data_IF_216516553463
#
_entry.id   IF_216516553463
#
_cell.length_a   1.000
_cell.length_b   1.000
_cell.length_c   1.000
_cell.angle_alpha   90.00
_cell.angle_beta   90.00
_cell.angle_gamma   90.00
#
_symmetry.space_group_name_H-M   'P 1'
#
loop_
_entity.id
_entity.type
_entity.pdbx_description
1 polymer ?
#
# COMPACT_ATOMS: atom_id res chain seq x y z
N UNK A 1 -47.79 -31.64 -33.77
CA UNK A 1 -46.89 -31.66 -32.37
C UNK A 1 -45.39 -31.47 -32.59
N UNK A 2 -45.25 -31.79 -33.99
CA UNK A 2 -43.50 -32.25 -34.60
C UNK A 2 -42.64 -30.78 -34.66
N UNK A 3 -43.26 -29.52 -34.99
CA UNK A 3 -42.48 -28.23 -35.45
C UNK A 3 -41.99 -27.50 -33.94
N UNK A 4 -42.23 -28.16 -32.38
CA UNK A 4 -42.05 -27.11 -31.41
C UNK A 4 -40.38 -28.71 -31.27
N UNK A 5 -40.11 -29.82 -31.83
CA UNK A 5 -39.09 -30.51 -31.48
C UNK A 5 -38.14 -29.46 -32.17
N UNK A 6 -38.23 -29.30 -33.46
CA UNK A 6 -37.27 -28.76 -34.08
C UNK A 6 -36.74 -27.05 -33.58
N UNK A 7 -37.59 -26.39 -32.91
CA UNK A 7 -37.32 -25.16 -32.93
C UNK A 7 -36.40 -25.34 -31.30
N UNK A 8 -36.59 -26.77 -30.56
CA UNK A 8 -35.61 -27.04 -29.44
C UNK A 8 -34.27 -27.27 -29.64
N UNK A 9 -34.48 -28.57 -30.79
CA UNK A 9 -33.23 -28.76 -30.75
C UNK A 9 -32.18 -27.45 -31.37
N UNK A 10 -32.63 -26.69 -32.07
CA UNK A 10 -31.93 -25.37 -32.72
C UNK A 10 -31.42 -24.53 -31.65
N UNK A 11 -32.03 -24.57 -30.49
CA UNK A 11 -32.17 -23.22 -29.59
C UNK A 11 -30.62 -23.83 -28.72
N UNK A 12 -30.75 -25.32 -28.26
CA UNK A 12 -29.53 -26.15 -27.98
C UNK A 12 -28.78 -26.44 -28.53
N UNK A 13 -27.96 -26.35 -30.02
CA UNK A 13 -27.55 -26.48 -30.53
C UNK A 13 -27.18 -25.04 -30.66
N UNK A 14 -27.62 -23.65 -30.85
CA UNK A 14 -27.35 -22.03 -30.63
C UNK A 14 -26.23 -22.04 -29.37
N UNK A 15 -27.21 -22.51 -28.27
CA UNK A 15 -26.55 -22.08 -27.10
C UNK A 15 -25.51 -23.29 -26.45
N UNK A 16 -24.94 -24.30 -27.00
CA UNK A 16 -23.80 -24.97 -27.27
C UNK A 16 -22.69 -24.38 -28.06
N UNK A 17 -23.14 -23.65 -29.51
CA UNK A 17 -22.21 -22.97 -30.15
C UNK A 17 -21.03 -21.71 -29.37
N UNK A 18 -22.67 -20.84 -28.78
CA UNK A 18 -22.38 -19.33 -27.80
C UNK A 18 -20.95 -19.85 -26.62
N UNK A 19 -21.75 -20.93 -25.83
CA UNK A 19 -21.11 -21.55 -24.82
C UNK A 19 -19.27 -22.16 -25.41
N UNK A 20 -19.14 -22.95 -25.96
CA UNK A 20 -17.72 -23.03 -26.81
C UNK A 20 -16.82 -21.81 -27.38
N UNK A 21 -17.54 -20.82 -27.87
CA UNK A 21 -17.01 -19.38 -28.26
C UNK A 21 -16.74 -18.64 -27.42
N UNK A 22 -17.36 -18.75 -26.11
CA UNK A 22 -16.91 -17.72 -24.87
C UNK A 22 -15.76 -18.80 -24.14
N UNK A 23 -15.85 -20.12 -24.48
CA UNK A 23 -14.52 -21.04 -23.86
C UNK A 23 -13.03 -21.24 -24.58
N UNK A 24 -13.70 -20.76 -25.72
CA UNK A 24 -12.27 -20.81 -26.61
C UNK A 24 -11.66 -19.63 -26.22
N UNK A 25 -12.43 -18.10 -26.32
CA UNK A 25 -11.81 -16.67 -25.71
C UNK A 25 -11.56 -16.63 -24.79
N UNK A 26 -11.76 -17.79 -23.82
CA UNK A 26 -11.26 -17.42 -22.21
C UNK A 26 -10.02 -18.27 -21.94
N UNK A 27 -9.80 -19.75 -23.14
CA UNK A 27 -8.20 -20.09 -23.14
C UNK A 27 -7.80 -19.10 -23.83
N UNK A 28 -8.00 -18.56 -24.74
CA UNK A 28 -6.95 -17.77 -25.61
C UNK A 28 -6.30 -16.19 -24.96
N UNK A 29 -7.40 -15.66 -24.45
CA UNK A 29 -7.15 -14.32 -23.59
C UNK A 29 -7.41 -14.48 -21.88
N UNK A 30 -6.80 -15.79 -21.71
CA UNK A 30 -7.06 -15.70 -19.65
C UNK A 30 -8.11 -15.29 -18.84
N UNK A 31 -9.43 -15.41 -19.39
CA UNK A 31 -10.05 -15.13 -19.22
C UNK A 31 -10.93 -16.19 -18.02
N UNK A 32 -11.41 -15.59 -16.96
CA UNK A 32 -11.80 -16.74 -16.14
C UNK A 32 -13.43 -17.00 -15.97
N UNK A 33 -14.28 -17.68 -16.56
CA UNK A 33 -15.37 -18.10 -16.90
C UNK A 33 -15.69 -18.91 -15.32
N UNK A 34 -17.50 -18.27 -14.85
CA UNK A 34 -18.03 -18.45 -13.40
C UNK A 34 -19.26 -18.88 -13.82
N UNK A 35 -19.70 -20.47 -14.22
CA UNK A 35 -20.90 -21.07 -14.52
C UNK A 35 -21.55 -20.80 -13.51
N UNK A 36 -21.20 -20.78 -12.25
CA UNK A 36 -22.13 -20.59 -11.15
C UNK A 36 -22.43 -19.27 -10.32
N UNK A 37 -21.96 -18.48 -10.66
CA UNK A 37 -22.12 -17.27 -10.58
C UNK A 37 -22.20 -16.64 -9.44
N UNK A 38 -21.40 -17.98 -8.28
CA UNK A 38 -20.99 -17.27 -7.29
C UNK A 38 -19.68 -16.29 -6.98
N UNK A 39 -19.46 -15.74 -5.86
CA UNK A 39 -18.16 -14.33 -5.84
C UNK A 39 -17.03 -15.45 -5.73
N UNK A 40 -16.19 -14.96 -6.78
CA UNK A 40 -14.86 -15.51 -6.59
C UNK A 40 -13.89 -14.48 -6.33
N UNK A 41 -12.52 -14.98 -5.63
CA UNK A 41 -11.31 -14.14 -5.43
C UNK A 41 -10.95 -13.17 -6.48
N UNK A 42 -11.61 -13.47 -8.13
CA UNK A 42 -10.69 -12.12 -9.16
C UNK A 42 -11.03 -11.65 -9.07
N UNK A 43 -11.84 -10.78 -8.13
CA UNK A 43 -11.74 -9.42 -8.19
C UNK A 43 -10.92 -8.99 -6.95
N UNK A 44 -10.79 -9.57 -6.27
CA UNK A 44 -9.11 -9.33 -5.36
C UNK A 44 -7.92 -9.44 -6.21
N UNK A 45 -7.74 -10.65 -6.53
CA UNK A 45 -6.46 -10.60 -7.66
C UNK A 45 -6.27 -10.35 -8.71
N UNK A 46 -6.96 -9.41 -9.39
CA UNK A 46 -7.15 -8.43 -10.30
C UNK A 46 -6.32 -7.53 -9.73
N UNK A 47 -6.81 -6.83 -8.74
CA UNK A 47 -6.09 -5.42 -8.11
C UNK A 47 -4.77 -5.28 -7.80
N UNK A 48 -4.06 -4.48 -8.25
CA UNK A 48 -2.60 -4.35 -8.47
C UNK A 48 -1.99 -4.02 -6.93
N UNK A 49 -0.78 -4.84 -6.55
CA UNK A 49 -0.48 -4.48 -5.20
C UNK A 49 0.35 -3.22 -5.18
N UNK A 50 -0.08 -2.70 -4.16
CA UNK A 50 0.02 -0.99 -4.26
C UNK A 50 1.07 -1.18 -2.89
N UNK A 51 1.10 -1.90 -2.28
CA UNK A 51 2.72 -2.14 -0.97
C UNK A 51 3.33 -1.21 -1.08
N UNK A 52 4.01 -1.35 -2.16
CA UNK A 52 5.58 -0.64 -2.57
C UNK A 52 4.61 0.64 -2.64
N UNK A 53 4.35 1.48 -3.27
CA UNK A 53 3.69 2.84 -3.63
C UNK A 53 3.27 3.44 -2.58
N UNK A 54 2.56 2.79 -1.36
CA UNK A 54 2.31 2.86 0.01
C UNK A 54 3.50 3.30 0.99
N UNK A 55 4.76 2.23 1.02
CA UNK A 55 5.83 2.42 1.62
C UNK A 55 6.47 3.13 1.55
N UNK A 56 6.62 3.73 0.30
CA UNK A 56 7.35 4.76 -0.67
C UNK A 56 6.60 6.18 -0.44
N UNK A 57 5.84 6.26 0.40
CA UNK A 57 4.92 7.65 0.66
C UNK A 57 6.27 8.48 0.97
N UNK A 58 7.08 8.57 1.59
CA UNK A 58 8.51 9.79 2.02
C UNK A 58 9.78 9.11 1.28
N UNK A 59 10.18 10.65 0.62
CA UNK A 59 11.12 10.31 -0.41
C UNK A 59 12.17 10.14 0.20
N UNK A 60 13.29 9.80 -0.07
CA UNK A 60 15.15 9.70 0.56
C UNK A 60 15.61 10.74 0.77
N UNK A 61 15.59 11.13 2.39
CA UNK A 61 16.86 11.94 2.21
C UNK A 61 17.82 12.06 1.92
N UNK A 62 18.83 12.51 0.95
CA UNK A 62 20.23 12.59 0.66
C UNK A 62 21.23 13.13 1.24
N UNK A 63 20.57 13.94 2.52
CA UNK A 63 21.48 14.26 3.05
C UNK A 63 22.28 13.40 4.26
N UNK A 64 21.07 12.52 4.58
CA UNK A 64 22.14 10.97 5.29
C UNK A 64 23.25 10.54 4.89
N UNK A 65 23.43 10.67 3.19
CA UNK A 65 24.33 10.20 2.72
C UNK A 65 25.93 11.01 2.52
N UNK A 66 26.09 12.07 2.26
CA UNK A 66 26.98 12.81 2.30
C UNK A 66 27.46 13.04 4.09
N UNK A 67 28.69 12.89 4.44
CA UNK A 67 29.37 12.63 5.58
C UNK A 67 29.98 14.13 6.22
N UNK A 68 29.73 14.44 4.97
CA UNK A 68 30.13 16.47 5.61
C UNK A 68 29.15 17.39 6.15
N UNK A 69 28.08 16.81 5.46
CA UNK A 69 26.57 17.70 5.70
C UNK A 69 25.97 16.89 6.87
N UNK A 70 26.08 15.94 7.44
CA UNK A 70 25.86 15.16 8.33
C UNK A 70 26.76 16.07 9.92
N UNK A 71 27.82 15.48 9.77
CA UNK A 71 28.97 16.69 10.73
C UNK A 71 28.87 17.97 11.17
N UNK A 72 28.45 18.53 9.94
CA UNK A 72 28.59 19.92 9.87
C UNK A 72 26.85 19.90 10.59
N UNK A 73 25.79 19.56 10.59
CA UNK A 73 24.60 19.71 11.13
C UNK A 73 25.01 19.14 12.71
N UNK A 74 25.78 18.24 12.86
CA UNK A 74 26.18 17.98 14.37
C UNK A 74 27.02 19.00 14.97
N UNK A 75 27.85 19.15 14.55
CA UNK A 75 28.81 20.63 15.17
C UNK A 75 28.04 21.57 15.25
N UNK A 76 27.39 21.98 14.48
CA UNK A 76 26.05 23.27 14.69
C UNK A 76 25.59 23.23 15.66
N UNK A 77 24.87 22.05 16.13
CA UNK A 77 24.02 21.38 16.98
C UNK A 77 25.33 21.62 18.22
N UNK A 78 25.85 20.93 18.54
CA UNK A 78 26.70 21.56 19.27
C UNK A 78 27.12 22.51 19.66
N UNK A 79 27.70 23.36 18.98
CA UNK A 79 28.75 24.64 19.33
C UNK A 79 27.36 25.73 19.97
N UNK A 80 25.77 25.63 19.19
CA UNK A 80 24.33 25.80 19.84
C UNK A 80 24.21 25.68 21.29
N UNK A 81 24.61 24.42 21.59
CA UNK A 81 24.29 23.39 22.81
C UNK A 81 25.08 24.28 24.22
N UNK A 82 26.51 24.30 23.36
CA UNK A 82 27.20 24.33 24.16
C UNK A 82 27.12 26.40 24.68
N UNK A 83 26.98 27.31 23.71
CA UNK A 83 26.80 28.70 23.86
C UNK A 83 25.56 28.66 24.92
N UNK A 84 24.60 27.81 25.14
CA UNK A 84 23.14 27.41 25.56
C UNK A 84 23.55 27.66 27.24
N UNK A 85 24.19 26.34 27.27
CA UNK A 85 24.94 25.90 28.50
C UNK A 85 25.52 27.02 29.03
N UNK A 86 26.87 27.95 28.68
CA UNK A 86 27.38 29.35 28.98
C UNK A 86 26.46 30.34 29.37
N UNK A 87 25.15 29.95 28.95
CA UNK A 87 24.90 31.67 29.32
C UNK A 87 23.55 30.85 30.51
N UNK A 88 23.33 29.64 30.99
CA UNK A 88 23.07 28.79 31.85
C UNK A 88 21.31 28.64 31.23
N UNK A 89 21.01 28.73 29.94
CA UNK A 89 19.64 29.05 29.25
C UNK A 89 19.68 27.35 28.90
N UNK A 90 21.11 26.32 29.11
CA UNK A 90 20.85 25.12 28.58
C UNK A 90 19.49 24.34 29.13
N UNK A 91 19.19 22.89 28.17
CA UNK A 91 18.20 21.94 28.82
C UNK A 91 18.16 21.46 30.30
N UNK A 92 17.15 21.51 30.86
CA UNK A 92 17.50 20.75 32.78
C UNK A 92 17.86 19.83 32.37
N UNK A 93 18.53 18.84 33.11
CA UNK A 93 18.37 17.41 32.83
C UNK A 93 17.18 16.69 33.38
N UNK A 94 16.86 15.57 32.38
CA UNK A 94 16.10 14.79 32.09
C UNK A 94 15.30 14.54 33.68
N UNK A 95 14.21 14.90 34.32
CA UNK A 95 13.31 14.81 35.38
C UNK A 95 13.52 15.36 36.34
N UNK A 96 14.73 16.28 36.10
CA UNK A 96 14.45 17.50 36.96
C UNK A 96 14.10 19.32 36.22
N UNK A 97 13.42 18.89 35.24
CA UNK A 97 12.40 20.27 35.15
C UNK A 97 12.13 21.23 36.50
N UNK A 98 11.73 22.35 36.29
CA UNK A 98 11.01 23.69 37.19
C UNK A 98 9.44 22.91 37.84
N UNK A 99 9.18 22.09 37.10
CA UNK A 99 7.67 21.05 37.71
C UNK A 99 7.79 20.17 38.70
N UNK A 100 8.71 19.21 38.63
CA UNK A 100 9.31 18.19 39.40
C UNK A 100 9.85 18.22 40.48
N UNK A 101 10.22 19.71 41.14
CA UNK A 101 10.89 20.33 42.17
C UNK A 101 9.74 20.42 43.23
N UNK A 102 8.74 20.43 42.65
CA UNK A 102 7.20 20.97 43.19
C UNK A 102 6.46 19.82 44.10
N UNK A 103 7.07 18.70 44.53
CA UNK A 103 6.08 17.84 44.76
C UNK A 103 6.79 17.31 46.12
N UNK A 104 7.21 18.51 47.14
CA UNK A 104 7.37 18.01 48.59
C UNK A 104 6.81 19.20 49.50
N UNK A 105 5.56 19.53 49.12
CA UNK A 105 4.91 20.27 50.23
C UNK A 105 3.35 19.71 50.78
#
# INVERSE_FOLDING_TARGET
MATTMVGSLRRVLSAAAVRGAAEARAAIFGHVLNPSGKRSAHKILRKKLIGWKVAQWYPYDIKNDDPRVLAREEKERLAKLEMLKRRGKGPPKKGQGRRAVKRNK
#
